data_IF_825858235889
#
_entry.id   IF_825858235889
#
_cell.length_a   1.000
_cell.length_b   1.000
_cell.length_c   1.000
_cell.angle_alpha   90.00
_cell.angle_beta   90.00
_cell.angle_gamma   90.00
#
_symmetry.space_group_name_H-M   'P 1'
#
loop_
_entity.id
_entity.type
_entity.pdbx_description
1 polymer ?
#
# COMPACT_ATOMS: atom_id res chain seq x y z
N UNK A 1 -8.63 -1.19 15.05
CA UNK A 1 -7.92 -0.23 13.83
C UNK A 1 -6.76 -0.69 13.17
N UNK A 2 -5.68 0.25 14.51
CA UNK A 2 -4.23 0.03 14.31
C UNK A 2 -3.47 -1.26 14.13
N UNK A 3 -4.30 -2.54 14.72
CA UNK A 3 -3.02 -3.64 14.17
C UNK A 3 -3.56 -3.89 12.66
N UNK A 4 -4.54 -3.63 12.02
CA UNK A 4 -4.73 -3.55 9.99
C UNK A 4 -3.95 -2.73 9.70
N UNK A 5 -3.73 -1.71 9.89
CA UNK A 5 -3.02 -0.60 9.86
C UNK A 5 -1.54 -0.85 9.66
N UNK A 6 -1.09 -1.91 10.46
CA UNK A 6 0.10 -1.99 11.17
C UNK A 6 0.45 -3.63 9.63
N UNK A 7 -0.11 -3.92 9.80
CA UNK A 7 -0.57 -5.49 8.84
C UNK A 7 -0.55 -4.95 7.41
N UNK A 8 -1.22 -4.00 6.85
CA UNK A 8 -1.03 -3.04 5.63
C UNK A 8 0.16 -2.52 5.00
N UNK A 9 1.08 -2.25 6.37
CA UNK A 9 1.69 -1.39 6.06
C UNK A 9 2.97 -2.11 5.85
N UNK A 10 2.97 -3.25 6.58
CA UNK A 10 4.07 -4.54 6.28
C UNK A 10 3.88 -5.01 4.88
N UNK A 11 2.78 -5.10 4.53
CA UNK A 11 2.41 -5.63 3.14
C UNK A 11 2.80 -4.94 2.01
N UNK A 12 3.39 -3.55 2.53
CA UNK A 12 2.85 -2.77 1.18
C UNK A 12 4.96 -2.73 1.47
N UNK A 13 5.50 -2.83 2.08
CA UNK A 13 7.22 -2.52 2.20
C UNK A 13 7.52 -4.17 1.27
N UNK A 14 6.87 -5.41 1.29
CA UNK A 14 7.32 -6.52 0.51
C UNK A 14 7.25 -6.19 -1.27
N UNK A 15 6.13 -5.65 -1.42
CA UNK A 15 6.19 -5.06 -2.98
C UNK A 15 7.09 -4.33 -3.30
N UNK A 16 7.39 -3.00 -2.42
CA UNK A 16 8.14 -2.14 -2.86
C UNK A 16 9.94 -2.64 -2.64
N UNK A 17 10.13 -3.91 -1.61
CA UNK A 17 10.89 -3.92 -2.24
C UNK A 17 11.47 -4.70 -3.42
N UNK A 18 10.42 -5.52 -3.81
CA UNK A 18 10.73 -6.81 -4.78
C UNK A 18 10.58 -5.94 -6.56
N UNK A 19 9.63 -4.86 -6.24
CA UNK A 19 10.24 -3.81 -7.23
C UNK A 19 11.62 -3.59 -8.04
N UNK A 20 12.16 -3.11 -6.95
CA UNK A 20 14.02 -3.35 -7.11
C UNK A 20 14.94 -4.26 -7.65
N UNK A 21 14.36 -5.35 -7.34
CA UNK A 21 14.99 -6.71 -7.53
C UNK A 21 14.83 -7.22 -8.98
N UNK A 22 13.64 -6.91 -9.37
CA UNK A 22 13.14 -6.75 -10.97
C UNK A 22 13.38 -6.01 -12.11
N UNK A 23 13.15 -4.72 -11.47
CA UNK A 23 13.08 -3.43 -12.28
C UNK A 23 14.49 -2.85 -12.04
N UNK A 24 15.27 -2.08 -12.47
CA UNK A 24 15.25 -2.08 -14.17
C UNK A 24 15.20 -3.39 -14.74
N UNK A 25 15.92 -3.52 -15.62
CA UNK A 25 16.57 -4.72 -15.72
C UNK A 25 18.30 -5.50 -16.04
N UNK A 26 18.14 -5.77 -15.14
CA UNK A 26 20.01 -6.20 -14.81
C UNK A 26 20.63 -6.84 -15.77
N UNK A 27 20.16 -6.88 -17.01
CA UNK A 27 20.86 -7.33 -18.15
C UNK A 27 20.59 -6.93 -19.43
N UNK A 28 22.13 -6.16 -19.73
CA UNK A 28 22.09 -5.67 -21.00
C UNK A 28 21.70 -5.96 -22.52
N UNK A 29 21.58 -5.65 -23.62
CA UNK A 29 21.33 -6.17 -24.69
C UNK A 29 22.37 -7.38 -25.82
N UNK A 30 23.13 -6.81 -24.69
CA UNK A 30 24.40 -7.73 -25.95
C UNK A 30 24.54 -9.09 -24.73
N UNK A 31 24.24 -8.72 -23.62
CA UNK A 31 24.54 -9.65 -22.22
C UNK A 31 23.69 -10.99 -22.43
N UNK A 32 21.71 -10.36 -23.02
CA UNK A 32 20.95 -11.14 -23.07
C UNK A 32 21.31 -12.24 -24.36
N UNK A 33 22.09 -12.10 -24.83
CA UNK A 33 22.57 -13.17 -25.79
C UNK A 33 21.96 -13.26 -27.12
N UNK A 34 23.43 -13.52 -28.27
CA UNK A 34 23.11 -12.77 -29.41
C UNK A 34 22.12 -13.32 -29.71
N UNK A 35 21.48 -14.97 -29.91
CA UNK A 35 20.34 -15.67 -31.13
C UNK A 35 18.69 -15.16 -30.39
N UNK A 36 18.72 -14.52 -28.59
CA UNK A 36 17.51 -13.82 -28.14
C UNK A 36 18.02 -12.31 -28.89
N UNK A 37 18.50 -11.92 -29.15
CA UNK A 37 18.65 -10.61 -28.68
C UNK A 37 17.71 -9.16 -29.49
N UNK A 38 17.01 -10.19 -30.06
CA UNK A 38 15.73 -9.35 -30.95
C UNK A 38 14.47 -9.53 -29.76
N UNK A 39 14.75 -10.38 -28.37
CA UNK A 39 13.33 -10.38 -27.53
C UNK A 39 13.77 -9.65 -26.56
N UNK A 40 14.73 -8.95 -26.09
CA UNK A 40 15.29 -8.35 -25.40
C UNK A 40 14.31 -6.83 -24.76
N UNK A 41 14.00 -6.51 -25.89
CA UNK A 41 12.98 -4.93 -26.22
C UNK A 41 11.87 -5.61 -24.98
N UNK A 42 11.34 -6.93 -25.82
CA UNK A 42 10.01 -7.39 -25.06
C UNK A 42 10.12 -7.53 -23.43
N UNK A 43 11.31 -8.24 -23.21
CA UNK A 43 11.91 -8.57 -21.91
C UNK A 43 12.12 -7.24 -20.97
N UNK A 44 12.74 -6.27 -21.35
CA UNK A 44 12.90 -5.22 -20.65
C UNK A 44 11.55 -4.52 -20.43
N UNK A 45 10.24 -4.50 -21.53
CA UNK A 45 9.12 -3.74 -21.55
C UNK A 45 8.09 -4.77 -20.07
N UNK A 46 8.43 -5.85 -20.70
CA UNK A 46 7.74 -6.47 -19.28
C UNK A 46 8.61 -6.69 -17.99
N UNK A 47 9.22 -6.52 -17.44
CA UNK A 47 10.38 -6.55 -16.16
C UNK A 47 9.87 -5.19 -15.94
N UNK A 48 10.06 -4.21 -16.87
CA UNK A 48 9.54 -2.77 -16.20
C UNK A 48 8.47 -2.25 -15.60
N UNK A 49 7.49 -2.87 -16.60
CA UNK A 49 6.01 -3.37 -16.31
C UNK A 49 5.78 -4.19 -15.01
N UNK A 50 6.15 -5.18 -15.04
CA UNK A 50 6.31 -5.72 -13.03
C UNK A 50 6.98 -4.65 -12.25
N UNK A 51 7.91 -4.01 -12.21
CA UNK A 51 8.16 -3.43 -11.22
C UNK A 51 7.55 -2.16 -11.10
N UNK A 52 6.89 -0.95 -12.18
CA UNK A 52 5.69 -0.04 -11.80
C UNK A 52 4.58 -1.08 -11.38
N UNK A 53 4.10 -2.24 -11.52
CA UNK A 53 2.79 -2.88 -10.82
C UNK A 53 3.21 -3.35 -9.64
N UNK A 54 4.50 -3.32 -9.08
CA UNK A 54 5.07 -3.80 -7.53
C UNK A 54 5.15 -2.35 -6.82
N UNK A 55 5.26 -1.56 -7.11
CA UNK A 55 5.32 -0.21 -7.02
C UNK A 55 3.97 0.59 -6.75
N UNK A 56 3.13 0.31 -7.54
CA UNK A 56 1.56 0.47 -7.62
C UNK A 56 0.88 -0.05 -6.35
N UNK A 57 1.03 -1.79 -6.20
CA UNK A 57 0.28 -2.02 -5.51
C UNK A 57 1.28 -1.60 -4.08
N UNK A 58 2.20 -1.37 -3.39
CA UNK A 58 2.87 -0.77 -1.98
C UNK A 58 1.90 0.79 -2.08
N UNK A 59 2.08 0.97 -2.98
CA UNK A 59 1.25 2.45 -3.21
C UNK A 59 -0.57 2.90 -2.44
N UNK A 60 -0.66 1.55 -3.63
CA UNK A 60 -2.76 1.43 -2.94
C UNK A 60 -2.59 0.20 -1.70
N UNK A 61 -2.26 -0.43 -1.08
CA UNK A 61 -2.03 -0.83 0.19
C UNK A 61 -1.30 0.14 1.27
N UNK A 62 -0.61 1.48 1.10
CA UNK A 62 -0.85 2.52 2.20
C UNK A 62 -1.24 3.44 2.25
N UNK A 63 -2.15 3.28 0.76
CA UNK A 63 -3.62 4.48 0.69
C UNK A 63 -4.74 3.64 1.34
N UNK A 64 -4.80 2.48 1.35
CA UNK A 64 -5.42 1.75 2.41
C UNK A 64 -5.21 1.69 3.80
N UNK A 65 -4.69 1.48 4.23
CA UNK A 65 -4.17 2.03 5.44
C UNK A 65 -4.42 2.93 5.74
N UNK A 66 -3.92 4.18 5.15
CA UNK A 66 -3.91 5.35 5.42
C UNK A 66 -5.87 5.70 5.92
N UNK A 67 -6.83 5.58 5.10
CA UNK A 67 -8.27 5.49 5.11
C UNK A 67 -8.77 4.31 6.19
N UNK A 68 -8.66 3.46 6.63
CA UNK A 68 -8.59 2.89 7.83
C UNK A 68 -8.39 3.46 8.98
N UNK A 69 -7.00 3.95 8.78
CA UNK A 69 -6.68 5.26 9.75
C UNK A 69 -7.67 6.46 10.70
N UNK A 70 -8.16 6.87 9.23
CA UNK A 70 -8.76 8.15 9.45
C UNK A 70 -10.26 7.81 9.75
N UNK A 71 -10.67 6.71 8.89
CA UNK A 71 -11.76 5.80 9.53
C UNK A 71 -12.07 5.72 11.12
N UNK A 72 -11.10 5.36 11.13
CA UNK A 72 -11.01 4.90 13.18
C UNK A 72 -11.02 5.80 13.89
N UNK A 73 -10.43 6.90 13.39
CA UNK A 73 -10.29 8.33 13.81
C UNK A 73 -11.49 8.80 14.48
N UNK A 74 -12.13 8.94 12.70
CA UNK A 74 -13.48 9.88 12.66
C UNK A 74 -15.13 8.94 13.92
N UNK A 75 -14.60 7.46 13.73
CA UNK A 75 -15.54 6.95 14.42
C UNK A 75 -15.26 6.67 16.39
N UNK A 76 -14.06 7.29 16.52
CA UNK A 76 -13.30 7.25 18.32
C UNK A 76 -13.59 8.94 18.52
N UNK A 77 -13.60 9.99 17.27
CA UNK A 77 -14.25 10.91 17.73
C UNK A 77 -16.01 11.19 18.05
N UNK A 78 -16.53 10.33 17.05
CA UNK A 78 -18.15 10.51 17.42
C UNK A 78 -18.57 10.02 18.05
N UNK A 79 -17.64 8.78 18.90
CA UNK A 79 -18.04 8.09 20.15
C UNK A 79 -17.69 9.27 21.16
N UNK A 80 -16.57 9.86 21.19
CA UNK A 80 -16.14 10.61 22.26
C UNK A 80 -17.54 12.08 22.99
N UNK A 81 -17.65 11.89 21.44
CA UNK A 81 -19.14 13.35 21.39
C UNK A 81 -20.17 13.10 21.68
N UNK A 82 -21.06 11.38 21.49
CA UNK A 82 -21.93 11.40 21.62
C UNK A 82 -21.93 10.83 23.22
N UNK A 83 -20.79 10.22 23.47
CA UNK A 83 -20.65 9.95 25.17
C UNK A 83 -20.62 11.41 25.88
N UNK A 84 -20.23 12.03 25.67
CA UNK A 84 -20.15 13.57 26.26
C UNK A 84 -21.79 14.13 26.45
N UNK A 85 -22.11 13.61 24.80
CA UNK A 85 -23.53 14.60 24.71
C UNK A 85 -24.56 13.27 25.87
N UNK A 86 -24.80 12.27 26.06
CA UNK A 86 -25.44 11.41 26.93
C UNK A 86 -24.86 11.76 28.58
N UNK A 87 -23.72 11.92 28.89
CA UNK A 87 -23.13 12.67 30.11
C UNK A 87 -23.81 13.52 30.66
N UNK A 88 -24.13 14.70 29.36
CA UNK A 88 -24.68 16.11 29.47
C UNK A 88 -26.14 16.09 29.21
N UNK A 89 -26.69 14.90 28.87
CA UNK A 89 -27.84 14.82 28.61
C UNK A 89 -28.65 13.58 30.18
N UNK A 90 -27.44 13.03 31.11
CA UNK A 90 -28.24 12.74 32.11
C UNK A 90 -28.11 13.90 33.72
N UNK A 91 -29.10 15.17 33.51
CA UNK A 91 -29.68 15.68 34.74
C UNK A 91 -30.39 15.02 34.75
N UNK A 92 -29.88 14.57 36.46
CA UNK A 92 -31.03 13.57 37.41
C UNK A 92 -32.18 14.43 37.13
N UNK A 93 -33.41 12.97 37.22
CA UNK A 93 -34.89 13.62 37.40
C UNK A 93 -35.42 12.28 37.97
N UNK A 94 -35.29 11.76 39.01
CA UNK A 94 -36.44 12.06 40.00
C UNK A 94 -35.32 11.65 41.56
#
# INVERSE_FOLDING_TARGET
>A
MAAAQERLRQAAEDPAAQASLVAPPKVTQEQFGRVHGGHFAAYSAGVEQVGAALTGLSGELNALGGGIGAGGQAYAEQEASTSSAVAAHDPGTV
#
